data_IF_535085649174
#
_entry.id   IF_535085649174
#
_cell.length_a   1.000
_cell.length_b   1.000
_cell.length_c   1.000
_cell.angle_alpha   90.00
_cell.angle_beta   90.00
_cell.angle_gamma   90.00
#
_symmetry.space_group_name_H-M   'P 1'
#
loop_
_entity.id
_entity.type
_entity.pdbx_description
1 polymer ?
#
# COMPACT_ATOMS: atom_id res chain seq x y z
N UNK A 1 22.85 19.19 5.96
CA UNK A 1 23.25 18.27 4.67
C UNK A 1 22.47 18.19 3.51
N UNK A 2 23.03 18.25 2.50
CA UNK A 2 22.85 18.28 1.16
C UNK A 2 21.91 17.29 0.32
N UNK A 3 20.84 17.64 -0.17
CA UNK A 3 20.36 16.63 -1.18
C UNK A 3 21.11 16.00 -1.75
N UNK A 4 20.37 14.69 -1.94
CA UNK A 4 21.20 13.35 -2.28
C UNK A 4 21.48 13.40 -3.72
N UNK A 5 22.17 12.68 -4.54
CA UNK A 5 22.81 13.23 -5.97
C UNK A 5 21.95 12.59 -7.35
N UNK A 6 20.67 11.87 -6.95
CA UNK A 6 20.06 11.72 -7.97
C UNK A 6 19.51 12.66 -8.73
N UNK A 7 19.37 14.39 -8.76
CA UNK A 7 18.97 14.96 -9.60
C UNK A 7 20.13 15.46 -10.71
N UNK A 8 20.49 14.19 -11.80
CA UNK A 8 21.28 14.52 -12.94
C UNK A 8 20.47 14.13 -14.01
N UNK A 9 19.93 15.06 -14.64
CA UNK A 9 18.53 14.82 -15.80
C UNK A 9 20.02 14.68 -17.39
N UNK A 10 19.18 12.97 -17.29
CA UNK A 10 19.66 12.67 -18.94
C UNK A 10 17.89 12.63 -19.01
N UNK A 11 17.95 13.14 -20.59
CA UNK A 11 17.18 13.26 -21.47
C UNK A 11 15.83 12.61 -21.22
N UNK A 12 14.22 13.30 -20.60
CA UNK A 12 13.44 12.47 -19.99
C UNK A 12 12.77 12.74 -21.43
N UNK A 13 12.17 10.75 -21.93
CA UNK A 13 10.98 10.38 -22.68
C UNK A 13 9.98 10.98 -22.27
N UNK A 14 9.46 11.65 -23.27
CA UNK A 14 7.44 12.34 -22.98
C UNK A 14 6.78 11.49 -21.71
N UNK A 15 6.21 12.32 -20.73
CA UNK A 15 5.46 11.93 -19.79
C UNK A 15 4.73 10.58 -20.16
N UNK A 16 3.98 10.61 -21.30
CA UNK A 16 3.10 9.64 -21.75
C UNK A 16 3.46 8.16 -21.76
N UNK A 17 4.57 7.92 -22.16
CA UNK A 17 5.05 6.69 -22.69
C UNK A 17 5.53 5.75 -21.06
N UNK A 18 5.85 6.28 -19.82
CA UNK A 18 6.72 5.39 -18.66
C UNK A 18 5.81 4.78 -18.35
N UNK A 19 6.37 2.93 -18.76
CA UNK A 19 5.99 1.82 -18.11
C UNK A 19 6.02 1.88 -15.94
N UNK A 20 7.41 2.14 -15.91
CA UNK A 20 7.71 2.67 -15.09
C UNK A 20 7.87 4.09 -13.79
N UNK A 21 7.75 4.60 -12.83
CA UNK A 21 8.07 5.30 -12.72
C UNK A 21 8.47 5.24 -10.94
N UNK A 22 9.78 6.14 -10.82
CA UNK A 22 10.14 5.85 -8.99
C UNK A 22 9.36 6.67 -8.02
N UNK A 23 9.49 6.75 -6.60
CA UNK A 23 8.92 6.69 -5.55
C UNK A 23 9.55 8.34 -5.44
N UNK A 24 8.82 9.42 -6.20
CA UNK A 24 9.53 11.24 -5.69
C UNK A 24 9.36 11.67 -7.29
N UNK A 25 9.16 10.98 -8.29
CA UNK A 25 9.34 11.41 -9.37
C UNK A 25 7.51 11.05 -10.43
N UNK A 26 6.64 10.76 -9.18
CA UNK A 26 5.12 10.67 -9.46
C UNK A 26 4.31 11.70 -9.06
N UNK A 27 3.93 12.51 -10.37
CA UNK A 27 3.14 13.93 -10.15
C UNK A 27 1.89 13.61 -9.86
N UNK A 28 1.53 14.80 -9.26
CA UNK A 28 0.05 14.59 -8.47
C UNK A 28 -1.04 14.87 -9.65
N UNK A 29 -1.03 14.81 -10.94
CA UNK A 29 -2.13 14.52 -11.72
C UNK A 29 -1.87 13.34 -12.58
N UNK A 30 -1.00 12.52 -12.34
CA UNK A 30 -0.69 11.14 -12.71
C UNK A 30 -1.70 10.07 -11.80
N UNK A 31 -2.45 10.60 -11.13
CA UNK A 31 -3.26 9.58 -10.37
C UNK A 31 -4.32 8.77 -11.32
N UNK A 32 -4.55 8.78 -12.13
CA UNK A 32 -4.84 8.41 -13.34
C UNK A 32 -4.39 6.73 -14.07
N UNK A 33 -3.69 7.10 -13.54
CA UNK A 33 -1.93 6.44 -14.34
C UNK A 33 -1.59 5.23 -13.47
N UNK A 34 -0.93 5.93 -11.94
CA UNK A 34 -0.01 5.40 -11.30
C UNK A 34 -1.25 5.03 -9.45
N UNK A 35 -2.13 5.70 -9.89
CA UNK A 35 -2.89 5.55 -8.56
C UNK A 35 -2.70 6.40 -6.98
N UNK A 36 -3.73 6.36 -6.35
CA UNK A 36 -3.21 7.47 -5.33
C UNK A 36 -2.29 7.32 -4.09
N UNK A 37 -2.53 5.35 -3.98
CA UNK A 37 -0.94 5.58 -2.92
C UNK A 37 0.55 5.67 -3.43
N UNK A 38 0.63 5.69 -4.79
CA UNK A 38 1.82 6.27 -5.69
C UNK A 38 1.90 7.69 -5.68
N UNK A 39 0.92 8.70 -5.78
CA UNK A 39 0.93 10.06 -5.69
C UNK A 39 1.27 10.09 -4.50
N UNK A 40 0.60 9.72 -3.54
CA UNK A 40 0.56 10.35 -1.94
C UNK A 40 1.67 9.90 -1.64
N UNK A 41 2.53 9.03 -1.49
CA UNK A 41 3.83 8.20 -1.51
C UNK A 41 4.79 9.31 -2.22
N UNK A 42 5.12 9.78 -3.32
CA UNK A 42 6.14 10.31 -3.91
C UNK A 42 5.19 12.08 -3.53
N UNK A 43 4.22 12.49 -3.28
CA UNK A 43 4.24 13.85 -2.23
C UNK A 43 4.32 13.42 -0.76
N UNK A 44 4.65 12.52 -0.23
CA UNK A 44 5.58 12.43 1.21
C UNK A 44 6.44 12.67 1.22
N UNK A 45 7.25 11.71 0.02
CA UNK A 45 8.85 12.11 -0.21
C UNK A 45 9.43 13.15 -0.94
N UNK A 46 8.94 14.12 -1.24
CA UNK A 46 8.95 15.13 -2.02
C UNK A 46 8.44 16.41 -0.97
N UNK A 47 7.64 15.80 0.49
CA UNK A 47 7.70 16.48 1.69
C UNK A 47 8.68 16.39 2.39
N UNK A 48 9.73 15.74 2.18
CA UNK A 48 11.03 15.32 3.52
C UNK A 48 10.46 14.35 4.21
N UNK A 49 9.22 13.46 4.13
CA UNK A 49 9.46 12.41 4.60
C UNK A 49 10.38 11.50 4.52
N UNK A 50 10.38 10.09 5.81
CA UNK A 50 11.34 8.99 5.19
C UNK A 50 10.19 8.07 4.58
N UNK A 51 10.01 7.88 3.17
CA UNK A 51 9.19 6.42 2.95
C UNK A 51 10.37 5.55 2.85
N UNK A 52 10.03 4.22 2.27
CA UNK A 52 10.83 3.24 1.67
C UNK A 52 10.38 3.57 0.09
N UNK A 53 11.99 3.50 -0.36
CA UNK A 53 12.31 3.56 -1.84
C UNK A 53 11.38 2.09 -2.54
N UNK A 54 11.63 2.89 -3.93
CA UNK A 54 10.36 1.98 -5.04
C UNK A 54 10.30 2.88 -6.04
N UNK A 55 8.82 2.12 -6.48
CA UNK A 55 8.72 2.51 -8.00
C UNK A 55 7.03 1.96 -8.07
N UNK A 56 6.77 2.47 -9.19
CA UNK A 56 5.34 1.84 -9.79
C UNK A 56 5.05 1.72 -11.40
N UNK A 57 4.27 1.19 -10.85
CA UNK A 57 3.77 0.35 -12.60
C UNK A 57 2.63 0.95 -12.93
N UNK A 58 2.58 1.76 -14.67
CA UNK A 58 1.14 2.02 -14.74
C UNK A 58 0.18 0.93 -14.86
N UNK A 59 -0.70 1.55 -14.30
CA UNK A 59 -2.09 1.00 -14.60
C UNK A 59 -2.50 0.80 -15.90
N UNK A 60 -2.25 1.51 -16.82
CA UNK A 60 -2.53 1.10 -18.31
C UNK A 60 -2.03 -0.78 -18.98
N UNK A 61 -1.52 -1.25 -18.10
CA UNK A 61 -0.44 -2.35 -18.39
C UNK A 61 -1.67 -3.71 -17.77
N UNK A 62 -2.42 -3.48 -16.69
CA UNK A 62 -3.83 -3.72 -16.37
C UNK A 62 -5.25 -3.71 -17.34
N UNK A 63 -5.14 -2.48 -18.02
CA UNK A 63 -5.94 -1.78 -18.92
C UNK A 63 -5.89 -3.00 -19.69
N UNK A 64 -4.14 -2.88 -20.53
CA UNK A 64 -4.06 -3.89 -21.90
C UNK A 64 -4.20 -5.79 -21.42
N UNK A 65 -4.11 -5.70 -20.45
CA UNK A 65 -4.33 -7.26 -19.81
C UNK A 65 -5.97 -7.38 -19.70
N UNK A 66 -6.99 -6.57 -19.69
CA UNK A 66 -8.69 -6.83 -19.82
C UNK A 66 -9.23 -6.49 -21.19
N UNK A 67 -8.36 -5.49 -21.57
CA UNK A 67 -8.50 -5.71 -23.41
C UNK A 67 -7.96 -6.91 -24.40
N UNK A 68 -6.98 -8.33 -23.68
CA UNK A 68 -7.23 -9.14 -24.05
C UNK A 68 -8.27 -9.72 -25.06
N UNK A 69 -8.48 -10.53 -25.79
CA UNK A 69 -9.55 -10.18 -26.50
C UNK A 69 -10.56 -11.62 -25.85
N UNK A 70 -9.68 -12.82 -25.10
CA UNK A 70 -10.47 -13.60 -24.32
C UNK A 70 -10.53 -13.55 -23.25
N UNK A 71 -9.94 -12.55 -22.52
CA UNK A 71 -10.38 -11.79 -20.89
C UNK A 71 -11.94 -11.06 -21.03
N UNK A 72 -11.58 -10.23 -22.30
CA UNK A 72 -12.57 -9.04 -22.64
C UNK A 72 -13.92 -9.88 -22.68
N UNK A 73 -14.32 -10.71 -23.20
CA UNK A 73 -15.10 -11.37 -23.51
C UNK A 73 -15.85 -12.43 -22.11
N UNK A 74 -14.69 -12.56 -21.40
CA UNK A 74 -15.45 -12.96 -19.63
C UNK A 74 -15.90 -11.82 -19.39
N UNK A 75 -15.17 -10.42 -19.72
CA UNK A 75 -15.56 -9.35 -18.49
C UNK A 75 -16.70 -9.24 -19.28
N UNK A 76 -16.90 -8.55 -20.27
CA UNK A 76 -18.51 -8.61 -21.14
C UNK A 76 -19.28 -9.33 -20.37
N UNK A 77 -19.13 -10.85 -20.12
CA UNK A 77 -20.57 -11.50 -19.70
C UNK A 77 -20.25 -11.43 -18.28
N UNK A 78 -19.77 -10.99 -17.69
CA UNK A 78 -19.63 -10.66 -16.02
C UNK A 78 -20.47 -9.43 -15.66
N UNK A 79 -20.08 -8.51 -16.92
CA UNK A 79 -21.08 -7.22 -16.50
C UNK A 79 -22.06 -6.86 -17.09
N UNK A 80 -22.21 -8.32 -17.50
CA UNK A 80 -24.19 -8.43 -18.20
C UNK A 80 -24.78 -9.09 -17.67
N UNK A 81 -24.38 -9.58 -16.31
CA UNK A 81 -25.11 -10.66 -15.33
C UNK A 81 -25.43 -10.18 -13.87
N UNK A 82 -26.85 -10.34 -13.51
CA UNK A 82 -26.84 -10.21 -12.41
C UNK A 82 -26.91 -11.77 -11.74
N UNK A 83 -26.73 -13.33 -11.96
CA UNK A 83 -26.93 -13.68 -11.70
C UNK A 83 -25.65 -14.24 -10.97
N UNK A 84 -25.84 -14.86 -9.25
CA UNK A 84 -24.26 -14.84 -8.41
C UNK A 84 -23.74 -15.98 -9.44
N UNK A 85 -24.22 -16.97 -9.59
CA UNK A 85 -23.80 -18.43 -9.78
C UNK A 85 -22.90 -17.83 -11.35
N UNK A 86 -23.74 -17.23 -12.38
CA UNK A 86 -22.95 -16.96 -13.34
C UNK A 86 -21.75 -15.96 -12.69
N UNK A 87 -22.21 -15.24 -12.00
CA UNK A 87 -20.93 -14.08 -11.79
C UNK A 87 -19.32 -14.58 -11.17
N UNK A 88 -19.43 -16.05 -9.94
CA UNK A 88 -18.94 -16.74 -9.80
C UNK A 88 -17.91 -17.59 -10.89
N UNK A 89 -18.49 -18.09 -11.57
CA UNK A 89 -18.61 -18.58 -12.93
C UNK A 89 -17.26 -17.75 -13.60
N UNK A 90 -17.67 -16.55 -14.14
CA UNK A 90 -16.64 -15.76 -14.50
C UNK A 90 -15.66 -15.32 -14.01
N UNK A 91 -15.72 -15.00 -12.29
CA UNK A 91 -14.92 -14.90 -11.81
C UNK A 91 -13.69 -16.31 -11.90
N UNK A 92 -13.89 -17.41 -11.47
CA UNK A 92 -12.98 -18.32 -11.62
C UNK A 92 -12.65 -18.43 -13.31
N UNK A 93 -13.19 -18.34 -14.33
CA UNK A 93 -12.89 -18.16 -15.88
C UNK A 93 -11.35 -17.45 -15.60
N UNK A 94 -11.67 -15.39 -15.42
CA UNK A 94 -11.05 -14.74 -15.18
C UNK A 94 -9.73 -14.59 -14.54
N UNK A 95 -9.73 -15.75 -13.19
CA UNK A 95 -8.85 -15.69 -13.18
C UNK A 95 -7.82 -16.93 -13.29
N UNK A 96 -8.32 -18.09 -14.02
CA UNK A 96 -7.25 -18.98 -15.06
C UNK A 96 -6.81 -18.35 -16.05
N UNK A 97 -7.49 -17.52 -16.92
CA UNK A 97 -6.94 -16.66 -17.77
C UNK A 97 -6.16 -15.59 -17.60
N UNK A 98 -5.96 -14.98 -16.28
CA UNK A 98 -4.71 -13.98 -15.85
C UNK A 98 -3.88 -15.12 -15.18
N UNK A 99 -3.89 -16.12 -14.82
CA UNK A 99 -2.89 -17.43 -14.63
C UNK A 99 -2.28 -17.42 -15.60
N UNK A 100 -2.71 -17.58 -16.37
CA UNK A 100 -1.94 -18.56 -18.02
C UNK A 100 -1.17 -16.51 -19.02
N UNK A 101 -1.99 -15.61 -18.70
CA UNK A 101 -1.13 -14.52 -19.42
C UNK A 101 0.25 -14.35 -19.24
N UNK A 102 0.70 -14.26 -20.26
CA UNK A 102 2.41 -13.58 -20.23
C UNK A 102 2.83 -12.59 -20.52
N UNK A 103 2.94 -11.59 -19.08
CA UNK A 103 3.61 -10.45 -19.15
C UNK A 103 4.14 -9.94 -20.46
N UNK A 104 3.73 -8.92 -21.32
CA UNK A 104 4.65 -8.12 -22.57
C UNK A 104 6.42 -7.90 -21.70
N UNK A 105 7.31 -8.27 -22.83
CA UNK A 105 8.94 -8.49 -22.41
C UNK A 105 9.67 -6.92 -22.09
N UNK A 106 8.95 -6.02 -22.94
CA UNK A 106 9.30 -4.37 -22.39
C UNK A 106 8.99 -4.08 -21.15
N UNK A 107 7.74 -4.82 -20.77
CA UNK A 107 6.84 -4.09 -19.15
C UNK A 107 7.87 -5.45 -18.31
N UNK A 108 8.26 -6.33 -18.54
CA UNK A 108 9.04 -7.57 -17.85
C UNK A 108 10.77 -6.74 -17.31
N UNK A 109 11.24 -6.18 -18.49
CA UNK A 109 12.44 -5.35 -18.58
C UNK A 109 12.18 -4.22 -17.52
N UNK A 110 11.30 -3.69 -18.00
CA UNK A 110 11.15 -2.02 -17.12
C UNK A 110 11.37 -2.51 -15.64
N UNK A 111 10.28 -3.28 -15.27
CA UNK A 111 10.07 -3.89 -13.82
C UNK A 111 11.76 -4.21 -13.31
N UNK A 112 12.17 -5.28 -14.08
CA UNK A 112 13.58 -5.62 -13.66
C UNK A 112 14.82 -4.37 -13.35
N UNK A 113 14.89 -3.64 -14.67
CA UNK A 113 15.78 -2.40 -15.06
C UNK A 113 15.31 -1.85 -13.71
N UNK A 114 14.25 -1.27 -13.19
CA UNK A 114 13.96 -0.51 -12.08
C UNK A 114 14.43 -1.35 -10.84
N UNK A 115 14.23 -2.64 -10.69
CA UNK A 115 14.25 -3.01 -9.65
C UNK A 115 16.01 -2.87 -9.49
N UNK A 116 16.88 -3.76 -10.56
CA UNK A 116 18.29 -3.22 -10.21
C UNK A 116 18.58 -1.55 -10.02
N UNK A 117 18.25 -0.78 -10.70
CA UNK A 117 18.33 0.69 -10.07
C UNK A 117 18.87 1.25 -8.81
N UNK A 118 17.21 0.66 -7.87
CA UNK A 118 17.45 0.59 -7.22
C UNK A 118 18.28 0.00 -5.86
N UNK A 119 18.40 -1.41 -6.33
CA UNK A 119 19.87 -2.25 -5.53
C UNK A 119 21.15 -1.88 -5.82
N UNK A 120 21.18 -0.68 -7.22
CA UNK A 120 22.64 0.30 -7.01
C UNK A 120 22.71 1.09 -6.57
N UNK A 121 21.86 1.22 -5.48
CA UNK A 121 21.82 3.60 -5.03
C UNK A 121 21.71 2.21 -3.53
N UNK A 122 20.94 1.32 -3.36
CA UNK A 122 20.93 1.24 -1.81
C UNK A 122 21.61 -0.32 -1.38
N UNK A 123 21.66 -1.02 -2.17
CA UNK A 123 22.09 -2.33 -2.16
C UNK A 123 21.32 -3.21 -2.06
N UNK A 124 21.93 -4.49 -1.94
CA UNK A 124 20.75 -5.68 -2.50
C UNK A 124 19.94 -6.28 -1.19
N UNK A 125 18.31 -6.01 -1.03
CA UNK A 125 17.59 -5.52 0.37
C UNK A 125 17.62 -7.23 0.53
N UNK A 126 18.14 -7.22 2.31
CA UNK A 126 17.69 -8.70 2.77
C UNK A 126 16.58 -9.04 3.05
N UNK A 127 15.85 -7.94 3.20
CA UNK A 127 14.13 -8.83 3.16
C UNK A 127 12.94 -8.09 2.21
N UNK A 128 14.23 -7.95 0.48
CA UNK A 128 13.06 -7.87 -0.98
C UNK A 128 12.33 -6.53 -0.55
N UNK A 129 11.09 -7.40 -1.11
CA UNK A 129 9.92 -6.00 -1.67
C UNK A 129 8.62 -5.98 -1.14
N UNK A 130 7.95 -5.17 -0.73
CA UNK A 130 6.40 -5.03 -0.84
C UNK A 130 5.98 -4.71 -2.02
N UNK A 131 4.81 -5.73 -2.78
CA UNK A 131 4.29 -5.16 -3.88
C UNK A 131 2.84 -5.18 -3.66
N UNK A 132 2.46 -3.88 -3.61
CA UNK A 132 1.21 -3.38 -3.33
C UNK A 132 0.75 -3.04 -4.66
N UNK A 133 -1.31 -3.11 -4.56
CA UNK A 133 -1.93 -2.55 -5.22
C UNK A 133 -2.12 -1.26 -5.38
N UNK A 134 -2.09 -0.54 -6.13
CA UNK A 134 -2.53 0.70 -6.08
C UNK A 134 -3.83 1.28 -7.12
N UNK A 135 -5.08 1.16 -6.75
CA UNK A 135 -6.37 1.10 -7.89
C UNK A 135 -6.29 2.92 -7.89
N UNK A 136 -6.59 3.36 -9.43
CA UNK A 136 -6.86 4.58 -9.83
C UNK A 136 -8.07 5.05 -9.13
N UNK A 137 -9.18 4.31 -9.32
CA UNK A 137 -10.77 4.21 -8.56
C UNK A 137 -10.39 4.54 -7.22
N UNK A 138 -9.37 4.29 -6.04
CA UNK A 138 -9.64 4.04 -4.66
C UNK A 138 -9.27 5.72 -4.19
N UNK A 139 -9.08 6.76 -4.67
CA UNK A 139 -9.25 8.22 -4.14
C UNK A 139 -10.38 8.87 -4.69
N UNK A 140 -11.10 8.31 -5.77
CA UNK A 140 -12.27 9.18 -5.83
C UNK A 140 -13.10 9.25 -4.84
N UNK A 141 -13.85 10.29 -4.10
CA UNK A 141 -15.23 10.20 -2.86
C UNK A 141 -15.81 8.98 -2.42
N UNK A 142 -16.11 8.21 -3.10
CA UNK A 142 -17.14 6.86 -3.04
C UNK A 142 -16.42 5.62 -2.74
N UNK A 143 -14.88 5.25 -3.21
CA UNK A 143 -14.63 3.76 -3.61
C UNK A 143 -13.38 3.79 -2.68
N UNK A 144 -13.56 2.80 -1.85
CA UNK A 144 -12.41 1.95 -1.01
C UNK A 144 -12.23 0.57 -1.28
N UNK A 145 -11.22 0.26 -1.61
CA UNK A 145 -10.65 -1.51 -1.49
C UNK A 145 -10.08 -1.32 -0.61
N UNK A 146 -10.19 -0.60 0.15
CA UNK A 146 -9.40 -1.71 1.75
C UNK A 146 -10.32 -2.78 2.23
N UNK A 147 -9.18 -3.88 2.31
CA UNK A 147 -9.66 -4.72 2.85
C UNK A 147 -9.55 -6.23 1.88
N UNK A 148 -9.94 -5.17 0.54
CA UNK A 148 -10.08 -6.52 -1.02
C UNK A 148 -8.69 -6.47 -1.76
N UNK A 149 -7.98 -5.45 -1.57
CA UNK A 149 -6.15 -5.47 -2.64
C UNK A 149 -5.57 -6.07 -1.97
N UNK A 150 -4.53 -7.01 -2.32
CA UNK A 150 -3.72 -7.71 -1.62
C UNK A 150 -2.31 -7.03 -1.46
N UNK A 151 -1.35 -7.41 -0.91
CA UNK A 151 -0.11 -6.71 -0.83
C UNK A 151 0.77 -7.81 -0.10
N UNK A 152 1.92 -8.36 -1.10
CA UNK A 152 2.77 -9.26 -0.89
C UNK A 152 4.02 -8.28 -0.33
N UNK A 153 4.61 -9.25 0.75
CA UNK A 153 5.37 -8.60 1.40
C UNK A 153 6.87 -9.52 1.02
N UNK A 154 7.79 -9.43 1.30
CA UNK A 154 9.45 -10.09 1.24
C UNK A 154 9.73 -10.85 0.04
N UNK A 155 8.75 -10.17 -1.28
CA UNK A 155 9.48 -10.96 -2.43
C UNK A 155 10.60 -10.30 -2.70
N UNK A 156 11.44 -11.43 -3.02
CA UNK A 156 12.92 -11.37 -3.23
C UNK A 156 13.58 -11.89 -4.56
N UNK A 157 13.14 -12.89 -5.40
CA UNK A 157 13.96 -12.42 -6.83
C UNK A 157 12.64 -12.02 -8.00
N UNK A 158 13.43 -12.29 -8.55
CA UNK A 158 12.57 -11.46 -10.23
C UNK A 158 11.48 -12.22 -10.43
N UNK A 159 11.51 -13.71 -10.45
CA UNK A 159 10.46 -14.46 -10.91
C UNK A 159 9.36 -14.20 -9.76
N UNK A 160 9.22 -13.95 -8.61
CA UNK A 160 8.29 -13.95 -7.38
C UNK A 160 7.60 -12.80 -7.80
N UNK A 161 8.85 -11.64 -8.10
CA UNK A 161 8.24 -10.19 -7.92
C UNK A 161 7.45 -10.12 -9.41
N UNK A 162 7.59 -10.53 -10.47
CA UNK A 162 6.44 -10.35 -11.92
C UNK A 162 5.36 -11.45 -11.16
N UNK A 163 5.45 -12.63 -10.77
CA UNK A 163 4.31 -12.94 -10.86
C UNK A 163 3.45 -12.27 -9.51
N UNK A 164 4.34 -11.62 -8.14
CA UNK A 164 3.33 -10.85 -7.19
C UNK A 164 2.77 -9.69 -8.10
N UNK A 165 3.21 -9.25 -8.96
CA UNK A 165 2.38 -8.09 -10.15
C UNK A 165 1.01 -8.75 -10.84
N UNK A 166 1.36 -9.95 -10.96
CA UNK A 166 0.06 -10.34 -11.75
C UNK A 166 -1.06 -10.88 -10.31
N UNK A 167 -0.55 -11.29 -9.08
CA UNK A 167 -1.61 -11.69 -8.66
C UNK A 167 -2.08 -10.14 -7.75
N UNK A 168 -1.37 -9.34 -7.72
CA UNK A 168 -2.29 -7.62 -7.44
C UNK A 168 -2.94 -7.63 -8.88
N UNK A 169 -3.08 -8.03 -9.60
CA UNK A 169 -3.93 -7.76 -11.34
C UNK A 169 -5.02 -8.49 -11.07
N UNK A 170 -4.97 -9.75 -10.23
CA UNK A 170 -5.92 -10.95 -10.23
C UNK A 170 -6.79 -10.72 -8.94
N UNK A 171 -6.17 -10.11 -8.15
CA UNK A 171 -6.74 -9.86 -6.65
C UNK A 171 -8.49 -8.61 -7.09
N UNK A 172 -8.36 -7.92 -8.24
CA UNK A 172 -9.75 -7.31 -8.30
C UNK A 172 -10.60 -8.53 -9.53
N UNK A 173 -9.85 -9.70 -9.35
CA UNK A 173 -11.28 -10.44 -10.27
C UNK A 173 -11.55 -11.45 -9.22
N UNK A 174 -11.33 -11.60 -8.54
CA UNK A 174 -12.20 -11.81 -6.96
C UNK A 174 -13.55 -11.95 -7.15
N UNK A 175 -14.18 -12.78 -6.68
CA UNK A 175 -15.80 -12.42 -6.34
C UNK A 175 -16.31 -11.50 -5.77
N UNK A 176 -15.58 -11.79 -4.22
CA UNK A 176 -16.10 -10.61 -3.75
C UNK A 176 -15.30 -9.16 -4.21
N UNK A 177 -14.12 -8.72 -4.99
CA UNK A 177 -14.09 -7.97 -5.79
C UNK A 177 -15.06 -7.13 -7.27
N UNK A 178 -15.15 -8.27 -7.40
CA UNK A 178 -16.93 -8.68 -8.47
C UNK A 178 -17.61 -7.72 -8.02
N UNK A 179 -17.97 -8.19 -6.83
CA UNK A 179 -19.56 -7.79 -6.23
C UNK A 179 -19.71 -6.27 -5.81
N UNK A 180 -18.42 -5.99 -5.33
CA UNK A 180 -18.02 -4.91 -4.92
C UNK A 180 -18.40 -3.91 -5.71
N UNK A 181 -17.52 -3.94 -6.94
CA UNK A 181 -17.74 -3.35 -8.23
C UNK A 181 -19.17 -3.19 -8.74
N UNK A 182 -19.68 -4.18 -9.06
CA UNK A 182 -21.24 -4.55 -9.34
C UNK A 182 -22.21 -3.27 -8.20
N UNK A 183 -22.08 -3.62 -7.01
CA UNK A 183 -23.06 -2.85 -5.89
C UNK A 183 -22.22 -1.44 -6.04
N UNK A 184 -21.60 -0.77 -6.77
CA UNK A 184 -20.90 0.44 -6.83
C UNK A 184 -21.35 1.38 -8.35
N UNK A 185 -22.02 -0.10 -8.98
CA UNK A 185 -21.68 0.06 -10.43
C UNK A 185 -20.80 0.82 -11.39
N UNK A 186 -19.64 -0.11 -11.14
CA UNK A 186 -18.37 0.37 -11.60
C UNK A 186 -18.15 -0.85 -12.72
N UNK A 187 -18.18 -0.41 -13.93
CA UNK A 187 -17.72 -1.39 -15.11
C UNK A 187 -16.04 -2.16 -14.70
N UNK A 188 -16.05 -3.34 -14.67
CA UNK A 188 -14.46 -3.96 -14.65
C UNK A 188 -13.19 -3.51 -15.51
N UNK A 189 -13.97 -3.28 -16.81
CA UNK A 189 -13.55 -2.74 -17.88
C UNK A 189 -12.90 -1.60 -17.59
N UNK A 190 -13.41 -0.79 -16.54
CA UNK A 190 -13.36 0.70 -16.56
C UNK A 190 -11.86 1.14 -15.10
N UNK A 191 -11.74 -0.18 -14.69
CA UNK A 191 -10.83 -0.87 -13.55
C UNK A 191 -9.20 -0.40 -13.90
N UNK A 192 -8.24 0.48 -13.50
CA UNK A 192 -7.18 0.33 -13.64
C UNK A 192 -6.11 0.26 -12.51
N UNK A 193 -5.55 -1.11 -12.31
CA UNK A 193 -4.66 -2.10 -11.64
C UNK A 193 -3.39 -1.22 -11.45
N UNK A 194 -2.82 0.19 -10.77
CA UNK A 194 -1.26 0.16 -10.55
C UNK A 194 -0.57 -0.72 -9.39
N UNK A 195 0.33 -0.68 -9.92
CA UNK A 195 1.10 -1.94 -8.76
C UNK A 195 2.66 -1.21 -8.44
N UNK A 196 2.44 -0.96 -6.31
CA UNK A 196 3.55 -0.13 -6.16
C UNK A 196 4.46 -1.28 -5.80
N UNK A 197 5.79 -1.24 -5.69
CA UNK A 197 6.64 -1.91 -5.46
C UNK A 197 7.84 -0.62 -4.92
N UNK A 198 8.23 -1.41 -3.60
CA UNK A 198 8.81 -0.26 -2.06
C UNK A 198 9.75 -1.46 -1.75
N UNK A 199 10.72 -0.83 -1.31
CA UNK A 199 11.83 -1.62 -0.24
C UNK A 199 11.25 -2.43 0.98
N UNK A 200 11.34 -3.66 1.60
CA UNK A 200 10.64 -4.00 2.69
C UNK A 200 11.49 -3.71 3.94
N UNK A 201 10.66 -2.61 4.47
CA UNK A 201 11.21 -2.49 6.06
C UNK A 201 11.18 -3.16 6.94
N UNK A 202 12.27 -4.12 7.60
CA UNK A 202 11.90 -4.76 8.66
C UNK A 202 11.63 -4.09 9.71
N UNK A 203 10.66 -3.78 10.00
CA UNK A 203 9.71 -3.39 11.13
C UNK A 203 9.56 -4.11 12.41
N UNK A 204 10.34 -3.26 13.18
CA UNK A 204 10.12 -3.74 14.75
C UNK A 204 8.95 -3.27 15.28
N UNK A 205 8.25 -2.54 15.18
CA UNK A 205 6.28 -1.90 15.55
C UNK A 205 5.97 -1.16 13.98
N UNK A 206 5.06 -1.66 14.16
CA UNK A 206 4.27 -1.01 13.29
C UNK A 206 2.76 -0.45 13.52
N UNK A 207 2.11 0.82 12.66
CA UNK A 207 0.79 0.94 13.40
C UNK A 207 0.12 1.61 11.83
N UNK A 208 -1.07 2.19 12.49
CA UNK A 208 -1.91 2.88 11.92
C UNK A 208 -1.86 4.58 12.49
N UNK A 209 -1.93 5.85 12.14
CA UNK A 209 -2.74 7.03 12.87
C UNK A 209 -3.90 7.49 11.86
N UNK A 210 -4.63 7.72 12.68
CA UNK A 210 -5.60 8.53 12.08
C UNK A 210 -5.39 10.09 12.79
N UNK A 211 -5.20 11.25 11.61
CA UNK A 211 -5.18 12.43 12.37
C UNK A 211 -6.49 13.42 12.69
N UNK A 212 -7.34 12.23 12.59
CA UNK A 212 -9.19 12.42 14.06
C UNK A 212 -9.33 11.33 14.28
N UNK A 213 -9.97 11.09 15.02
CA UNK A 213 -10.86 10.14 15.95
C UNK A 213 -11.59 9.56 14.87
N UNK A 214 -11.21 8.59 14.38
CA UNK A 214 -12.61 7.85 13.49
C UNK A 214 -13.83 7.04 14.37
N UNK A 215 -13.49 6.88 15.16
CA UNK A 215 -14.73 6.20 15.92
C UNK A 215 -15.43 7.55 16.46
N UNK A 216 -15.20 8.49 16.96
CA UNK A 216 -16.14 9.63 17.86
C UNK A 216 -16.38 10.91 16.43
N UNK A 217 -16.05 11.07 15.57
CA UNK A 217 -15.53 12.11 14.20
C UNK A 217 -14.77 13.19 14.58
N UNK A 218 -14.09 13.19 15.93
CA UNK A 218 -13.57 14.38 17.02
C UNK A 218 -11.79 14.51 16.04
N UNK A 219 -12.15 15.68 15.30
CA UNK A 219 -11.23 16.14 14.68
C UNK A 219 -10.00 16.84 15.31
N UNK A 220 -10.27 17.07 16.46
CA UNK A 220 -9.29 17.38 17.64
C UNK A 220 -8.42 16.52 18.32
N UNK A 221 -8.55 14.76 17.71
CA UNK A 221 -7.81 13.90 18.45
C UNK A 221 -7.67 12.98 17.76
N UNK A 222 -6.38 12.53 17.54
CA UNK A 222 -5.53 11.73 17.21
C UNK A 222 -5.98 10.26 17.71
N UNK A 223 -6.19 9.37 16.63
CA UNK A 223 -6.13 7.83 17.15
C UNK A 223 -4.97 7.45 16.73
N UNK A 224 -3.73 6.47 17.51
CA UNK A 224 -2.67 5.93 17.08
C UNK A 224 -2.81 4.26 17.84
N UNK A 225 -2.66 3.47 16.26
CA UNK A 225 -3.13 1.96 16.67
C UNK A 225 -1.42 1.79 16.58
N UNK A 226 -1.19 0.51 17.49
CA UNK A 226 0.91 0.08 17.23
C UNK A 226 0.55 -1.42 17.67
N UNK A 227 1.57 -1.95 16.77
CA UNK A 227 1.67 -3.24 16.60
C UNK A 227 3.19 -3.79 17.02
N UNK A 228 3.78 -4.81 17.71
CA UNK A 228 4.69 -5.53 17.30
C UNK A 228 5.28 -5.95 15.83
N UNK A 229 6.83 -6.12 15.76
CA UNK A 229 6.51 -6.82 14.14
C UNK A 229 5.93 -5.80 13.12
N UNK A 230 5.71 -6.75 12.00
CA UNK A 230 4.93 -5.62 10.82
C UNK A 230 3.80 -5.92 10.64
N UNK A 231 3.14 -4.75 10.19
CA UNK A 231 1.60 -4.17 10.15
C UNK A 231 0.51 -4.82 9.68
N UNK A 232 1.09 -6.02 8.97
CA UNK A 232 -0.21 -6.90 8.08
C UNK A 232 -1.07 -7.03 8.63
N UNK A 233 -0.84 -8.24 10.67
CA UNK A 233 -1.82 -8.39 10.86
C UNK A 233 -2.76 -7.12 11.73
N UNK A 234 -2.49 -5.98 11.81
CA UNK A 234 -2.75 -4.58 12.19
C UNK A 234 -3.99 -4.26 11.42
N UNK A 235 -3.39 -4.04 9.69
CA UNK A 235 -4.43 -3.84 8.75
C UNK A 235 -5.61 -4.86 7.94
N UNK A 236 -5.16 -6.05 8.32
CA UNK A 236 -5.91 -6.81 7.96
C UNK A 236 -7.15 -7.22 9.55
N UNK A 237 -6.53 -6.57 10.40
CA UNK A 237 -8.06 -7.11 11.21
C UNK A 237 -7.40 -8.44 12.45
N UNK A 238 -6.68 -9.07 12.11
CA UNK A 238 -5.87 -9.98 12.74
C UNK A 238 -5.70 -10.05 13.95
N UNK A 239 -4.78 -8.65 14.30
CA UNK A 239 -4.10 -8.25 15.54
C UNK A 239 -4.81 -7.35 16.44
N UNK A 240 -5.00 -7.24 17.69
CA UNK A 240 -5.72 -6.39 18.71
C UNK A 240 -4.10 -5.70 18.87
N UNK A 241 -4.31 -4.55 18.46
CA UNK A 241 -3.18 -3.18 18.71
C UNK A 241 -3.14 -2.58 20.43
N UNK A 242 -2.03 -2.26 20.60
CA UNK A 242 -2.16 -1.04 21.40
C UNK A 242 -2.72 0.23 21.12
N UNK A 243 -3.76 1.20 21.62
CA UNK A 243 -4.33 1.97 21.01
C UNK A 243 -4.41 3.33 21.74
N UNK A 244 -3.97 4.23 21.50
CA UNK A 244 -3.59 5.14 22.42
C UNK A 244 -4.57 7.11 21.31
N UNK A 245 -5.30 7.44 22.32
CA UNK A 245 -6.64 9.05 21.95
C UNK A 245 -5.41 9.74 22.40
N UNK A 246 -4.82 10.82 21.46
CA UNK A 246 -4.27 11.85 21.89
C UNK A 246 -4.92 13.26 21.78
N UNK A 247 -4.76 13.97 22.03
CA UNK A 247 -5.05 15.69 22.14
C UNK A 247 -4.46 16.23 21.03
N UNK A 248 -4.70 16.98 20.02
CA UNK A 248 -4.07 18.07 19.19
C UNK A 248 -3.76 19.00 19.70
N UNK A 249 -2.77 19.57 19.71
CA UNK A 249 -2.15 21.06 20.14
C UNK A 249 -1.20 20.55 21.08
N UNK A 250 -1.83 19.66 22.50
CA UNK A 250 -1.68 19.53 23.82
C UNK A 250 -0.52 18.22 24.22
N UNK A 251 -0.66 17.96 22.53
CA UNK A 251 0.02 16.13 22.91
C UNK A 251 -0.59 15.68 24.23
N UNK A 252 -1.66 15.45 24.55
CA UNK A 252 -1.62 14.76 26.40
C UNK A 252 -2.59 13.37 25.96
N UNK A 253 -2.27 12.50 26.37
CA UNK A 253 -2.47 11.00 26.21
C UNK A 253 -4.20 11.32 26.96
N UNK A 254 -4.81 11.43 26.39
CA UNK A 254 -6.59 10.85 26.67
C UNK A 254 -7.06 9.76 27.12
N UNK A 255 -6.38 8.57 26.98
CA UNK A 255 -6.60 7.17 26.51
C UNK A 255 -5.58 6.15 26.34
N UNK A 256 -5.61 5.58 26.79
CA UNK A 256 -4.40 4.36 26.34
C UNK A 256 -4.91 2.83 26.79
N UNK A 257 -5.24 1.79 25.72
CA UNK A 257 -5.29 0.43 25.61
C UNK A 257 -4.09 -0.69 25.34
N UNK A 258 -4.16 -1.06 26.31
CA UNK A 258 -2.95 -2.33 25.62
C UNK A 258 -3.84 -3.13 24.82
N UNK A 259 -3.36 -3.93 23.94
CA UNK A 259 -3.23 -5.01 23.35
C UNK A 259 -2.83 -6.37 23.34
N UNK A 260 -3.97 -7.45 23.18
CA UNK A 260 -3.25 -8.83 23.61
C UNK A 260 -2.15 -9.05 22.44
N UNK A 261 -0.66 -8.96 22.33
CA UNK A 261 -0.51 -9.66 21.35
C UNK A 261 0.83 -11.00 21.78
N UNK A 262 -0.12 -12.52 21.28
CA UNK A 262 0.99 -13.40 21.42
C UNK A 262 1.47 -13.86 20.42
N UNK A 263 1.70 -13.39 19.27
CA UNK A 263 2.58 -13.47 18.54
C UNK A 263 2.60 -12.07 17.47
N UNK A 264 4.06 -12.08 16.64
CA UNK A 264 4.23 -11.02 16.23
C UNK A 264 4.68 -11.11 14.73
N UNK A 265 4.57 -10.53 13.60
CA UNK A 265 4.91 -11.11 12.20
C UNK A 265 6.09 -10.15 11.84
N UNK A 266 7.19 -11.03 11.63
CA UNK A 266 8.82 -10.22 11.35
C UNK A 266 9.22 -11.04 9.92
N UNK A 267 9.68 -9.91 9.05
CA UNK A 267 10.59 -9.83 7.61
C UNK A 267 11.67 -10.80 8.40
N UNK A 268 11.32 -12.35 7.30
CA UNK A 268 12.89 -12.92 7.57
C UNK A 268 13.71 -13.33 5.80
N UNK A 269 14.87 -14.33 6.24
CA UNK A 269 15.21 -14.52 4.27
C UNK A 269 14.28 -15.14 4.11
N UNK A 270 13.31 -16.40 4.67
CA UNK A 270 12.23 -16.81 3.65
C UNK A 270 10.67 -16.55 3.79
N UNK A 271 10.57 -15.69 3.80
CA UNK A 271 9.34 -14.39 3.85
C UNK A 271 8.69 -13.91 5.10
N UNK A 272 7.93 -13.37 5.39
CA UNK A 272 7.07 -13.35 6.43
C UNK A 272 6.28 -14.26 7.49
N UNK A 273 6.83 -14.15 8.85
CA UNK A 273 6.71 -15.30 9.88
C UNK A 273 6.20 -14.91 10.91
N UNK A 274 5.29 -15.71 11.29
CA UNK A 274 4.31 -15.34 12.72
C UNK A 274 5.70 -16.15 13.48
N UNK A 275 6.12 -15.19 14.48
CA UNK A 275 7.21 -15.30 15.96
C UNK A 275 5.94 -15.01 17.38
N UNK A 276 6.13 -15.96 18.59
CA UNK A 276 5.79 -15.45 19.51
C UNK A 276 6.39 -14.31 20.10
N UNK A 277 5.76 -13.26 20.60
CA UNK A 277 5.94 -12.67 21.63
C UNK A 277 6.44 -12.81 22.90
N UNK A 278 7.86 -12.35 22.95
CA UNK A 278 8.55 -12.62 24.72
C UNK A 278 7.77 -12.22 25.42
N UNK A 279 7.80 -13.18 26.51
CA UNK A 279 6.87 -13.20 27.81
C UNK A 279 6.93 -12.07 28.67
N UNK A 280 8.22 -11.51 28.69
CA UNK A 280 8.69 -10.55 29.37
C UNK A 280 7.85 -8.91 28.71
N UNK A 281 6.93 -8.94 27.51
CA UNK A 281 6.90 -8.15 26.98
C UNK A 281 5.46 -8.04 26.73
N UNK A 282 4.75 -9.04 27.47
CA UNK A 282 3.41 -9.09 27.57
C UNK A 282 2.98 -8.01 28.77
N UNK A 283 1.96 -7.03 28.43
CA UNK A 283 1.12 -5.99 29.38
C UNK A 283 2.57 -4.54 29.01
N UNK A 284 3.50 -5.12 28.24
CA UNK A 284 4.32 -3.39 28.18
C UNK A 284 3.60 -2.85 27.16
N UNK A 285 3.62 -1.33 27.09
CA UNK A 285 3.63 -0.56 25.61
C UNK A 285 4.23 -0.98 24.56
N UNK A 286 3.79 -0.71 23.50
CA UNK A 286 4.45 -1.07 21.60
C UNK A 286 5.36 0.09 21.89
N UNK A 287 4.50 1.11 22.30
CA UNK A 287 5.28 2.67 22.07
C UNK A 287 5.74 3.11 23.96
N UNK A 288 6.67 3.84 23.31
CA UNK A 288 7.18 4.82 24.81
C UNK A 288 6.63 6.19 24.47
N UNK A 289 6.54 7.26 25.46
CA UNK A 289 5.96 8.53 24.63
C UNK A 289 6.93 8.72 23.71
N UNK A 290 8.13 9.03 23.97
CA UNK A 290 9.10 9.59 23.18
C UNK A 290 9.02 8.80 21.37
N UNK A 291 8.21 7.93 21.03
CA UNK A 291 8.17 7.48 20.09
C UNK A 291 6.64 7.84 19.60
N UNK A 292 5.54 7.63 20.74
CA UNK A 292 4.76 8.22 20.40
C UNK A 292 4.31 9.62 19.93
N UNK A 293 4.90 10.51 20.73
CA UNK A 293 4.66 11.83 20.37
C UNK A 293 5.90 12.17 18.84
N UNK A 294 6.40 11.49 18.29
CA UNK A 294 7.59 11.43 16.99
C UNK A 294 6.19 11.27 15.70
N UNK A 295 5.68 10.05 16.11
CA UNK A 295 4.52 9.40 15.61
C UNK A 295 3.41 10.45 15.07
N UNK A 296 3.06 10.91 16.78
CA UNK A 296 1.81 12.02 16.47
C UNK A 296 2.16 13.63 16.09
N UNK A 297 3.66 14.25 16.15
CA UNK A 297 4.00 15.35 15.35
C UNK A 297 4.08 15.26 13.76
N UNK A 298 4.86 13.76 13.57
CA UNK A 298 5.08 13.49 12.16
C UNK A 298 3.35 13.50 11.28
N UNK A 299 2.27 12.86 11.67
CA UNK A 299 1.03 12.96 11.58
C UNK A 299 0.75 14.10 10.84
N UNK A 300 0.83 14.96 11.75
CA UNK A 300 -0.29 16.56 11.72
C UNK A 300 0.68 17.41 10.75
N UNK A 301 2.16 17.11 10.67
CA UNK A 301 2.77 18.00 9.34
C UNK A 301 2.42 16.94 8.30
N UNK A 302 2.07 16.11 7.99
CA UNK A 302 1.75 15.25 7.17
C UNK A 302 -0.21 15.41 6.72
N UNK A 303 -1.22 15.99 7.96
CA UNK A 303 -2.14 16.46 7.93
C UNK A 303 -2.28 17.52 6.92
N UNK A 304 -0.97 18.58 7.44
CA UNK A 304 -0.90 19.59 6.81
C UNK A 304 -0.38 19.50 5.84
N UNK A 305 0.64 18.87 5.21
CA UNK A 305 1.23 18.88 3.83
C UNK A 305 -0.05 18.37 2.44
N UNK A 306 -1.12 17.92 3.00
CA UNK A 306 -1.74 17.17 2.56
C UNK A 306 -3.60 17.54 2.70
N UNK A 307 -3.26 18.51 3.35
CA UNK A 307 -4.38 19.91 3.53
C UNK A 307 -5.86 18.99 4.11
N UNK A 308 -5.78 17.67 4.34
CA UNK A 308 -7.46 17.10 5.02
C UNK A 308 -6.50 16.05 6.33
N UNK A 309 -7.37 15.33 7.08
CA UNK A 309 -7.11 14.47 7.95
C UNK A 309 -6.92 13.59 7.42
N UNK A 310 -5.64 12.30 7.89
CA UNK A 310 -5.19 11.16 6.99
C UNK A 310 -4.84 10.21 7.87
N UNK A 311 -5.07 9.22 7.52
CA UNK A 311 -4.89 7.68 7.77
C UNK A 311 -3.46 7.16 7.18
N UNK A 312 -2.90 6.66 7.85
CA UNK A 312 -1.36 6.86 7.84
C UNK A 312 -0.57 5.63 8.45
N UNK A 313 -0.23 4.64 7.68
CA UNK A 313 0.16 3.89 8.02
C UNK A 313 2.15 4.17 8.09
N UNK A 314 2.24 3.64 9.17
CA UNK A 314 3.80 3.57 9.59
C UNK A 314 4.52 2.54 10.08
N UNK A 315 5.27 2.77 10.27
CA UNK A 315 6.80 1.82 10.75
C UNK A 315 8.22 2.29 11.84
N UNK A 316 8.55 1.71 12.77
CA UNK A 316 9.81 2.11 13.64
C UNK A 316 10.69 0.80 12.73
N UNK A 317 11.96 1.35 12.19
CA UNK A 317 12.91 0.90 12.03
C UNK A 317 14.40 1.30 13.21
N UNK A 318 13.87 0.47 14.07
CA UNK A 318 15.11 1.02 14.97
C UNK A 318 14.38 2.04 15.59
N UNK A 319 15.02 3.34 15.78
CA UNK A 319 14.45 4.60 16.19
C UNK A 319 13.97 5.19 14.99
N UNK A 320 14.06 5.25 14.00
CA UNK A 320 13.35 5.93 12.71
C UNK A 320 11.93 5.49 12.09
N UNK A 321 11.54 7.05 12.38
CA UNK A 321 10.06 6.40 11.79
C UNK A 321 10.06 6.76 9.91
N UNK A 322 9.30 5.40 9.38
CA UNK A 322 9.07 5.43 8.17
C UNK A 322 7.51 5.61 8.05
N UNK A 323 7.34 6.52 7.04
CA UNK A 323 5.58 6.25 6.45
C UNK A 323 5.93 5.26 5.00
N UNK A 324 5.09 4.22 5.11
CA UNK A 324 4.05 3.62 4.09
C UNK A 324 3.27 3.59 3.29
N UNK A 325 2.42 4.52 4.16
CA UNK A 325 1.06 5.33 2.95
C UNK A 325 0.31 6.23 3.68
N UNK A 326 -0.05 7.06 3.09
CA UNK A 326 -1.22 8.57 3.10
C UNK A 326 -2.22 8.23 2.84
N UNK A 327 -3.48 8.34 3.53
CA UNK A 327 -4.57 8.57 2.57
C UNK A 327 -5.37 9.35 2.99
N UNK A 328 -6.47 10.01 2.62
CA UNK A 328 -7.34 10.97 2.78
C UNK A 328 -8.16 10.30 4.32
N UNK A 329 -8.75 10.81 4.90
CA UNK A 329 -10.03 10.31 5.98
C UNK A 329 -11.22 10.61 5.31
N UNK A 330 -12.04 9.55 4.49
CA UNK A 330 -13.27 9.93 3.72
C UNK A 330 -15.09 9.99 4.58
N UNK A 331 -14.83 9.70 6.06
CA UNK A 331 -15.75 9.04 6.84
C UNK A 331 -16.06 10.03 8.03
N UNK A 332 -15.54 11.46 8.40
CA UNK A 332 -15.67 12.70 8.63
C UNK A 332 -16.51 13.18 8.94
#
# INVERSE_FOLDING_TARGET
MEPSSWMKTEERAMPSDRAVVFVGDVEPDEVSRFGGKAVNTSRLHRGGFRVPAGFSISGQYYGDLIAVPEIQSVVNRLEATEDLEELLLHASDLEKLVERYEMPEDLKRSILDAKMALERESGERAHGYAVRSSATVEDGTSISFAGQAESYLCVRNDEDLLESVKRVWRSVLTPRALMYLQSKGIPLSRVRMSVMIQEMVPAEVSGVLFTANVVTSDKNQILVEAVRGLGEPLVSGRATPDTYIVEKGSFKILEQSLGRMNSMLVATADGPAAIPVAEKLHGVPVLDDKALHTIVETGLRIEELMGSPQDIEWCLEGNQLVILQSRPITTL
#
